data_IF_548838379646
#
_entry.id   IF_548838379646
#
_cell.length_a   1.000
_cell.length_b   1.000
_cell.length_c   1.000
_cell.angle_alpha   90.00
_cell.angle_beta   90.00
_cell.angle_gamma   90.00
#
_symmetry.space_group_name_H-M   'P 1'
#
loop_
_entity.id
_entity.type
_entity.pdbx_description
1 polymer ?
#
# COMPACT_ATOMS: atom_id res chain seq x y z
N UNK A 1 -4.12 28.83 1.47
CA UNK A 1 -5.35 27.61 1.30
C UNK A 1 -4.52 26.29 2.00
N UNK A 2 -5.13 25.76 3.48
CA UNK A 2 -4.84 24.42 3.92
C UNK A 2 -5.66 23.49 3.72
N UNK A 3 -5.41 22.55 2.56
CA UNK A 3 -6.22 21.33 2.51
C UNK A 3 -6.71 20.26 3.59
N UNK A 4 -5.87 20.20 4.51
CA UNK A 4 -6.30 19.57 5.41
C UNK A 4 -7.13 20.20 6.53
N UNK A 5 -7.06 21.37 6.47
CA UNK A 5 -8.33 21.65 7.24
C UNK A 5 -9.63 21.90 6.63
N UNK A 6 -9.37 22.24 5.64
CA UNK A 6 -10.88 22.46 4.87
C UNK A 6 -11.63 20.72 4.71
N UNK A 7 -11.26 19.80 4.68
CA UNK A 7 -11.49 18.80 4.45
C UNK A 7 -11.25 17.51 5.13
N UNK A 8 -11.03 17.94 6.16
CA UNK A 8 -10.79 17.18 7.17
C UNK A 8 -11.88 16.69 8.42
N UNK A 9 -12.26 15.48 8.04
CA UNK A 9 -13.33 14.81 8.95
C UNK A 9 -13.60 14.45 10.27
N UNK A 10 -14.12 15.85 11.25
CA UNK A 10 -14.16 15.87 12.47
C UNK A 10 -14.55 14.42 13.57
N UNK A 11 -15.13 13.27 12.79
CA UNK A 11 -15.86 12.41 13.31
C UNK A 11 -14.73 11.21 13.25
N UNK A 12 -13.27 11.13 12.32
CA UNK A 12 -12.52 10.46 12.38
C UNK A 12 -11.78 10.82 12.98
N UNK A 13 -11.04 9.97 14.29
CA UNK A 13 -9.86 9.85 15.55
C UNK A 13 -8.87 10.05 14.44
N UNK A 14 -8.47 11.28 14.89
CA UNK A 14 -7.43 12.30 14.73
C UNK A 14 -5.96 11.58 14.94
N UNK A 15 -5.98 11.06 16.14
CA UNK A 15 -4.71 10.06 16.54
C UNK A 15 -3.86 9.03 15.82
N UNK A 16 -4.94 8.30 15.14
CA UNK A 16 -4.38 7.46 14.06
C UNK A 16 -3.85 8.08 12.63
N UNK A 17 -4.43 9.37 12.52
CA UNK A 17 -3.94 9.73 11.28
C UNK A 17 -2.65 10.58 11.26
N UNK A 18 -2.67 11.46 12.51
CA UNK A 18 -1.58 12.08 12.88
C UNK A 18 -0.04 11.53 13.25
N UNK A 19 -0.17 10.39 14.02
CA UNK A 19 0.68 9.76 14.35
C UNK A 19 1.50 8.71 12.86
N UNK A 20 0.89 8.65 12.15
CA UNK A 20 1.22 7.82 10.73
C UNK A 20 1.83 9.23 9.94
N UNK A 21 0.98 10.46 10.09
CA UNK A 21 1.55 11.33 9.26
C UNK A 21 3.08 11.88 10.10
N UNK A 22 3.47 11.95 11.32
CA UNK A 22 4.13 12.27 12.22
C UNK A 22 5.17 11.16 11.66
N UNK A 23 5.19 10.10 11.61
CA UNK A 23 6.31 9.12 11.55
C UNK A 23 6.52 8.97 10.08
N UNK A 24 5.61 9.89 9.08
CA UNK A 24 6.14 9.61 7.49
C UNK A 24 7.01 10.97 7.60
N UNK A 25 6.59 11.67 8.71
CA UNK A 25 7.62 13.40 8.51
C UNK A 25 9.07 12.80 8.51
N UNK A 26 9.08 12.08 9.94
CA UNK A 26 10.36 11.66 10.57
C UNK A 26 11.28 11.65 9.46
N UNK A 27 10.20 10.35 8.97
CA UNK A 27 11.37 9.20 8.02
C UNK A 27 11.76 9.89 6.67
N UNK A 28 10.93 10.96 6.43
CA UNK A 28 11.53 12.02 5.32
C UNK A 28 12.37 12.55 5.35
N UNK A 29 12.63 13.02 7.23
CA UNK A 29 13.56 14.41 7.01
C UNK A 29 15.04 13.64 7.84
N UNK A 30 14.89 12.15 7.99
CA UNK A 30 16.21 11.68 8.02
C UNK A 30 16.85 11.21 7.08
N UNK A 31 16.34 11.85 5.53
CA UNK A 31 16.74 11.24 4.36
C UNK A 31 16.86 12.34 3.56
N UNK A 32 16.86 13.73 4.30
CA UNK A 32 16.28 14.98 3.17
C UNK A 32 17.57 15.45 2.40
N UNK A 33 16.81 15.73 1.20
CA UNK A 33 18.23 15.34 -0.23
C UNK A 33 18.64 14.18 -0.39
N UNK A 34 18.19 13.05 0.02
CA UNK A 34 19.12 11.65 -0.58
C UNK A 34 17.74 10.95 -0.54
N UNK A 35 16.80 11.11 -0.43
CA UNK A 35 15.39 10.38 -0.96
C UNK A 35 15.29 9.58 -2.22
N UNK A 36 15.46 8.22 -1.78
CA UNK A 36 15.68 7.47 -3.52
C UNK A 36 14.13 6.84 -3.44
N UNK A 37 14.08 5.90 -4.54
CA UNK A 37 12.91 4.55 -4.47
C UNK A 37 12.80 4.32 -3.77
N UNK A 38 13.79 3.31 -2.98
CA UNK A 38 14.03 2.17 -2.30
C UNK A 38 13.61 2.39 -1.01
N UNK A 39 14.00 4.06 -0.59
CA UNK A 39 13.15 4.44 0.88
C UNK A 39 12.54 4.82 0.90
N UNK A 40 11.76 5.32 -0.44
CA UNK A 40 10.10 5.55 -0.67
C UNK A 40 9.09 4.29 -0.02
N UNK A 41 9.59 3.28 -0.49
CA UNK A 41 9.57 2.05 -0.86
C UNK A 41 9.50 0.98 0.68
N UNK A 42 10.41 2.15 1.48
CA UNK A 42 10.97 1.30 2.97
C UNK A 42 9.72 1.89 3.65
N UNK A 43 9.64 3.69 3.46
CA UNK A 43 8.27 3.92 4.41
C UNK A 43 7.33 3.38 4.21
N UNK A 44 6.87 3.35 3.10
CA UNK A 44 5.86 2.76 2.94
C UNK A 44 5.17 1.36 3.36
N UNK A 45 6.27 0.27 3.85
CA UNK A 45 6.45 -0.78 4.70
C UNK A 45 6.42 -0.26 6.42
N UNK A 46 7.07 0.82 6.46
CA UNK A 46 7.38 1.07 8.31
C UNK A 46 5.82 0.50 8.94
N UNK A 47 6.62 -0.36 10.04
CA UNK A 47 6.32 -0.93 11.54
C UNK A 47 6.81 -0.03 12.30
N UNK A 48 7.45 1.17 12.83
CA UNK A 48 7.85 1.71 13.65
C UNK A 48 9.41 0.96 13.82
N UNK A 49 10.31 0.33 13.17
CA UNK A 49 10.93 -0.14 13.27
C UNK A 49 12.21 0.88 13.68
N UNK A 50 12.99 0.22 14.64
CA UNK A 50 14.16 1.40 15.34
C UNK A 50 13.49 2.34 16.34
N UNK A 51 11.99 1.95 16.73
CA UNK A 51 11.54 3.18 17.81
C UNK A 51 11.08 1.85 19.34
N UNK A 52 10.74 2.41 20.05
CA UNK A 52 10.44 2.16 21.03
C UNK A 52 8.44 1.10 20.95
N UNK A 53 7.95 1.37 19.97
CA UNK A 53 6.48 0.63 19.40
C UNK A 53 6.46 -0.31 18.42
N UNK A 54 7.86 -0.54 17.89
CA UNK A 54 8.30 -1.53 17.11
C UNK A 54 8.47 -3.14 18.58
N UNK A 55 7.37 -4.26 17.95
CA UNK A 55 7.76 -5.45 19.03
C UNK A 55 8.96 -6.15 18.84
N UNK A 56 9.30 -7.08 19.82
CA UNK A 56 10.58 -7.55 19.35
C UNK A 56 10.79 -8.71 18.58
N UNK A 57 9.48 -8.99 17.73
CA UNK A 57 9.73 -8.87 15.89
C UNK A 57 7.99 -8.84 15.64
N UNK A 58 8.61 -8.40 14.05
CA UNK A 58 7.21 -8.36 13.52
C UNK A 58 6.71 -9.47 12.94
N UNK A 59 5.24 -9.25 12.99
CA UNK A 59 4.16 -10.55 12.67
C UNK A 59 3.62 -9.98 12.09
N UNK A 60 3.31 -10.21 10.59
CA UNK A 60 2.03 -9.25 9.58
C UNK A 60 0.38 -10.15 10.31
N UNK A 61 0.44 -11.37 10.64
CA UNK A 61 -0.90 -11.72 11.57
C UNK A 61 -1.29 -10.65 12.62
N UNK A 62 0.04 -10.11 13.13
CA UNK A 62 -0.66 -8.85 14.75
C UNK A 62 -1.46 -7.97 13.59
N UNK A 63 -2.48 -7.47 14.15
CA UNK A 63 -3.58 -6.25 13.46
C UNK A 63 -2.10 -5.05 14.33
N UNK A 64 -2.38 -4.35 13.10
CA UNK A 64 -1.26 -2.83 13.39
C UNK A 64 -2.03 -1.63 11.98
N UNK A 65 -2.67 -1.02 12.97
CA UNK A 65 -3.27 0.17 12.17
C UNK A 65 -2.87 1.67 12.25
N UNK A 66 -1.73 1.40 13.54
CA UNK A 66 -1.15 3.04 13.78
C UNK A 66 -0.01 3.28 12.89
N UNK A 67 0.45 2.20 11.97
CA UNK A 67 1.74 2.15 11.47
C UNK A 67 1.52 2.49 9.70
N UNK A 68 2.25 3.14 9.36
CA UNK A 68 2.07 3.01 7.99
C UNK A 68 1.80 1.92 7.16
N UNK A 69 2.13 1.08 7.05
CA UNK A 69 1.69 -0.10 6.85
C UNK A 69 0.60 -1.01 7.59
N UNK A 70 -0.32 -0.60 7.32
CA UNK A 70 -1.54 -0.72 8.73
C UNK A 70 -1.89 -2.70 8.10
N UNK A 71 -2.04 -3.20 9.06
CA UNK A 71 -3.15 -4.70 9.02
C UNK A 71 -3.85 -4.64 10.20
N UNK A 72 -5.19 -5.30 9.83
CA UNK A 72 -5.86 -5.18 10.43
C UNK A 72 -6.78 -6.70 10.78
N UNK A 73 -6.77 -7.11 11.79
CA UNK A 73 -7.90 -8.38 11.72
C UNK A 73 -9.30 -8.06 11.29
N UNK A 74 -9.74 -9.27 10.78
CA UNK A 74 -11.36 -8.77 9.98
C UNK A 74 -11.93 -9.10 11.26
N UNK A 75 -11.81 -9.38 12.33
CA UNK A 75 -13.02 -9.47 13.59
C UNK A 75 -13.33 -8.43 14.06
N UNK A 76 -12.47 -7.42 14.00
CA UNK A 76 -13.05 -6.15 15.00
C UNK A 76 -12.48 -4.97 15.06
N UNK A 77 -12.13 -4.45 13.81
CA UNK A 77 -12.50 -2.95 13.07
C UNK A 77 -12.41 -2.57 11.73
N UNK A 78 -12.93 -1.47 11.26
CA UNK A 78 -13.49 -1.24 10.16
C UNK A 78 -12.58 -0.65 8.88
N UNK A 79 -10.94 -0.17 9.53
CA UNK A 79 -10.48 0.04 9.06
C UNK A 79 -9.07 -1.08 8.28
N UNK A 80 -9.41 -1.02 7.10
CA UNK A 80 -9.14 -2.39 6.42
C UNK A 80 -7.36 -2.67 6.35
N UNK A 81 -6.92 -3.35 6.07
CA UNK A 81 -5.41 -3.65 5.35
C UNK A 81 -5.12 -2.57 4.45
N UNK A 82 -4.04 -2.07 4.81
CA UNK A 82 -3.55 -1.30 3.41
C UNK A 82 -3.79 -1.76 2.39
N UNK A 83 -4.37 -1.34 1.21
CA UNK A 83 -4.94 -2.02 -0.08
C UNK A 83 -3.61 -2.28 -1.39
N UNK A 84 -2.96 -1.53 -1.60
CA UNK A 84 -1.57 -1.33 -2.00
C UNK A 84 -0.78 -0.71 -1.88
N UNK A 85 0.03 -0.22 -2.24
CA UNK A 85 1.21 1.03 -2.15
C UNK A 85 1.68 1.07 -3.76
N UNK A 86 2.04 2.43 -4.28
CA UNK A 86 3.22 2.70 -4.52
C UNK A 86 3.55 3.92 -5.05
N UNK A 87 4.91 4.00 -5.80
CA UNK A 87 6.08 4.88 -5.63
C UNK A 87 6.27 4.95 -7.18
N UNK A 88 6.39 6.42 -7.18
CA UNK A 88 6.13 7.22 -9.05
C UNK A 88 7.99 7.80 -9.22
N UNK A 89 8.84 7.21 -9.46
CA UNK A 89 9.84 7.48 -10.29
C UNK A 89 10.14 8.79 -11.69
N UNK A 90 9.93 9.72 -11.11
CA UNK A 90 9.63 10.91 -12.21
C UNK A 90 10.83 11.17 -13.08
N UNK A 91 10.72 10.92 -14.45
CA UNK A 91 12.12 11.05 -15.18
C UNK A 91 12.93 12.77 -14.87
N UNK A 92 14.00 12.88 -14.63
CA UNK A 92 14.71 14.08 -14.35
C UNK A 92 15.40 15.18 -15.92
N UNK A 93 15.01 13.97 -17.06
CA UNK A 93 14.80 14.59 -18.40
C UNK A 93 13.77 13.81 -19.27
N UNK A 94 13.94 14.44 -20.35
CA UNK A 94 12.31 13.94 -21.47
C UNK A 94 12.94 12.39 -21.94
N UNK A 95 14.17 11.98 -22.10
CA UNK A 95 14.55 10.60 -22.49
C UNK A 95 14.13 9.52 -21.69
N UNK A 96 13.82 9.72 -20.19
CA UNK A 96 13.55 8.84 -19.33
C UNK A 96 11.65 8.58 -19.32
N UNK A 97 11.34 7.38 -19.27
CA UNK A 97 9.75 7.12 -18.96
C UNK A 97 9.55 7.49 -17.55
N UNK A 98 8.63 7.72 -16.87
CA UNK A 98 8.45 7.94 -15.45
C UNK A 98 7.55 6.23 -15.79
N UNK A 99 8.22 5.47 -14.44
CA UNK A 99 7.96 4.63 -13.85
C UNK A 99 7.20 4.55 -12.61
N UNK A 100 5.79 4.18 -12.70
CA UNK A 100 5.24 3.40 -11.71
C UNK A 100 5.37 2.56 -11.00
N UNK A 101 5.54 2.02 -9.75
CA UNK A 101 5.90 1.10 -8.82
C UNK A 101 4.87 0.92 -8.19
N UNK A 102 4.25 -0.48 -8.06
CA UNK A 102 2.99 -0.88 -7.49
C UNK A 102 3.05 -1.93 -6.73
N UNK A 103 2.91 -2.80 -5.56
CA UNK A 103 2.37 -3.57 -4.71
C UNK A 103 1.16 -3.89 -4.45
N UNK A 104 0.52 -4.80 -4.44
CA UNK A 104 -1.01 -4.46 -4.18
C UNK A 104 -0.84 -5.54 -2.62
N UNK A 105 -2.27 -5.01 -1.65
CA UNK A 105 -1.62 -5.22 -0.33
C UNK A 105 -1.00 -4.44 0.42
N UNK A 106 -1.04 -4.91 1.94
CA UNK A 106 0.49 -4.32 2.35
C UNK A 106 1.48 -4.60 1.93
N UNK A 107 2.50 -3.46 1.89
CA UNK A 107 3.73 -3.69 0.68
C UNK A 107 4.90 -4.44 1.84
N UNK A 108 4.67 -4.44 3.23
CA UNK A 108 5.53 -5.35 3.62
C UNK A 108 5.82 -7.05 3.36
N UNK A 109 4.60 -7.69 2.28
CA UNK A 109 4.20 -8.55 2.32
C UNK A 109 4.21 -8.75 0.79
N UNK A 110 4.36 -7.54 0.25
CA UNK A 110 4.42 -7.45 -1.50
C UNK A 110 5.59 -7.46 -2.24
N UNK A 111 5.70 -7.38 -3.26
CA UNK A 111 6.61 -7.10 -4.04
C UNK A 111 6.58 -5.71 -5.40
N UNK A 112 7.13 -4.78 -5.19
CA UNK A 112 6.60 -3.91 -6.04
C UNK A 112 7.17 -4.37 -7.70
N UNK A 113 6.04 -4.23 -8.33
CA UNK A 113 6.88 -4.31 -9.95
C UNK A 113 6.35 -3.21 -10.91
N UNK A 114 7.48 -2.81 -11.43
CA UNK A 114 7.18 -1.39 -12.65
C UNK A 114 6.33 -1.37 -13.54
N UNK A 115 5.56 -0.52 -14.02
CA UNK A 115 4.93 -0.52 -14.98
C UNK A 115 5.54 0.77 -15.51
N UNK A 116 5.40 1.13 -16.91
CA UNK A 116 5.26 2.58 -17.64
C UNK A 116 4.43 2.87 -17.96
N UNK A 117 4.28 4.32 -17.87
CA UNK A 117 3.09 5.03 -18.19
C UNK A 117 2.92 5.44 -19.38
N UNK A 118 3.55 4.92 -20.29
CA UNK A 118 3.48 5.51 -21.56
C UNK A 118 3.82 3.81 -22.01
N UNK A 119 3.45 2.58 -21.70
CA UNK A 119 3.83 1.57 -22.04
C UNK A 119 2.54 0.65 -22.83
N UNK A 120 2.75 -0.17 -23.67
CA UNK A 120 1.26 -0.55 -24.57
C UNK A 120 0.32 -1.37 -24.14
N UNK A 121 0.11 -1.34 -22.61
CA UNK A 121 -1.11 -2.02 -21.90
C UNK A 121 -0.51 -2.66 -20.44
N UNK A 122 -1.46 -2.62 -19.34
CA UNK A 122 -0.77 -3.98 -18.36
C UNK A 122 -0.83 -5.23 -18.65
N UNK A 123 0.17 -6.13 -17.66
CA UNK A 123 0.11 -7.58 -17.53
C UNK A 123 -1.27 -7.73 -17.07
N UNK A 124 -2.23 -9.11 -17.96
CA UNK A 124 -3.36 -9.86 -17.66
C UNK A 124 -3.36 -10.41 -16.00
N UNK A 125 -2.58 -10.08 -15.39
CA UNK A 125 -2.26 -10.39 -13.86
C UNK A 125 -2.11 -9.04 -13.04
N UNK A 126 -1.94 -7.98 -13.47
CA UNK A 126 -2.28 -7.49 -12.30
C UNK A 126 -3.63 -6.44 -12.92
N UNK A 127 -3.96 -6.49 -14.32
CA UNK A 127 -5.38 -5.66 -15.13
C UNK A 127 -6.57 -6.68 -14.50
N UNK A 128 -6.70 -7.55 -13.76
CA UNK A 128 -7.48 -8.24 -13.23
C UNK A 128 -7.87 -8.13 -12.07
N UNK A 129 -8.42 -7.06 -11.88
CA UNK A 129 -9.18 -7.29 -10.47
C UNK A 129 -10.43 -7.80 -10.44
N UNK A 130 -10.72 -9.17 -9.42
CA UNK A 130 -11.53 -9.37 -8.77
C UNK A 130 -13.19 -9.91 -10.03
N UNK A 131 -12.84 -10.39 -11.37
CA UNK A 131 -13.03 -10.43 -12.60
C UNK A 131 -12.98 -12.02 -12.79
N UNK A 132 -12.33 -12.58 -12.48
CA UNK A 132 -11.71 -13.92 -12.75
C UNK A 132 -11.20 -13.66 -14.11
N UNK A 133 -10.71 -12.77 -14.66
CA UNK A 133 -9.93 -12.51 -15.98
C UNK A 133 -10.95 -12.17 -16.45
N UNK A 134 -12.14 -11.87 -16.67
CA UNK A 134 -12.83 -11.52 -17.74
C UNK A 134 -12.70 -9.82 -18.11
N UNK A 135 -11.26 -9.21 -18.05
CA UNK A 135 -11.53 -7.93 -19.08
C UNK A 135 -11.89 -6.78 -17.23
N UNK A 136 -11.30 -5.75 -17.74
CA UNK A 136 -11.36 -5.01 -16.78
C UNK A 136 -13.17 -4.16 -16.74
N UNK A 137 -13.59 -4.30 -15.50
CA UNK A 137 -14.91 -3.65 -15.39
C UNK A 137 -14.76 -2.65 -14.51
N UNK A 138 -15.85 -1.78 -14.60
CA UNK A 138 -15.88 -0.28 -14.08
C UNK A 138 -16.15 -1.15 -12.99
N UNK A 139 -15.19 -0.04 -11.57
CA UNK A 139 -15.45 -0.34 -10.14
C UNK A 139 -17.37 -0.45 -9.44
N UNK A 140 -18.03 0.10 -10.24
CA UNK A 140 -19.55 0.15 -9.61
C UNK A 140 -20.41 -1.07 -10.56
N UNK A 141 -19.16 -1.64 -11.31
CA UNK A 141 -20.21 -2.90 -12.15
C UNK A 141 -19.07 -4.05 -11.78
N UNK A 142 -18.09 -3.89 -10.99
CA UNK A 142 -17.09 -5.01 -10.37
C UNK A 142 -18.42 -6.09 -9.43
N UNK A 143 -18.20 -7.44 -10.79
CA UNK A 143 -18.92 -8.57 -9.47
C UNK A 143 -18.42 -8.52 -8.00
N UNK A 144 -19.24 -9.09 -6.90
CA UNK A 144 -18.31 -9.01 -5.69
C UNK A 144 -16.98 -10.18 -6.54
N UNK A 145 -15.75 -9.67 -4.88
CA UNK A 145 -14.39 -10.44 -5.14
C UNK A 145 -14.64 -11.63 -5.64
N UNK A 146 -14.14 -12.01 -6.38
CA UNK A 146 -14.10 -13.35 -7.07
C UNK A 146 -12.98 -14.08 -7.02
N UNK A 147 -12.43 -15.19 -6.24
CA UNK A 147 -11.02 -15.53 -6.03
C UNK A 147 -10.13 -15.61 -7.73
N UNK A 148 -9.03 -15.28 -8.28
CA UNK A 148 -8.50 -15.76 -9.24
C UNK A 148 -7.04 -16.03 -9.42
N UNK A 149 -7.03 -17.22 -9.44
CA UNK A 149 -5.94 -17.68 -9.48
C UNK A 149 -4.16 -16.88 -10.01
N UNK A 150 -4.89 -16.48 -11.55
CA UNK A 150 -3.77 -15.64 -12.11
C UNK A 150 -3.63 -14.36 -11.87
N UNK A 151 -4.34 -13.70 -10.36
CA UNK A 151 -4.39 -12.18 -10.42
C UNK A 151 -3.10 -12.03 -9.37
N UNK A 152 -2.30 -10.76 -9.59
CA UNK A 152 -1.44 -10.81 -8.85
C UNK A 152 -1.55 -10.35 -7.31
N UNK A 153 -3.09 -9.78 -7.57
CA UNK A 153 -3.54 -8.96 -5.96
C UNK A 153 -4.01 -10.13 -5.47
N UNK A 154 -4.90 -10.96 -5.86
CA UNK A 154 -5.46 -12.17 -5.38
C UNK A 154 -4.13 -13.19 -4.68
N UNK A 155 -3.17 -13.43 -5.04
CA UNK A 155 -2.02 -14.41 -5.38
C UNK A 155 -1.39 -13.83 -3.30
N UNK A 156 -1.18 -12.38 -3.52
CA UNK A 156 -1.02 -11.49 -1.99
C UNK A 156 -1.60 -11.22 -1.20
N UNK A 157 -3.16 -11.33 -1.39
CA UNK A 157 -4.24 -11.54 -0.32
C UNK A 157 -4.00 -13.07 0.28
N UNK A 158 -4.09 -14.20 -0.48
CA UNK A 158 -4.04 -15.65 -0.21
C UNK A 158 -3.18 -15.71 0.89
N UNK A 159 -1.55 -15.20 0.70
CA UNK A 159 -0.37 -15.43 0.84
C UNK A 159 -0.68 -14.67 2.72
N UNK A 160 -1.32 -13.36 2.63
CA UNK A 160 -1.34 -12.94 4.06
C UNK A 160 -2.99 -13.33 4.69
N UNK A 161 -3.76 -14.54 3.97
CA UNK A 161 -4.65 -15.30 5.00
C UNK A 161 -4.05 -16.18 5.41
N UNK A 162 -3.38 -16.78 4.74
CA UNK A 162 -2.23 -18.12 4.79
C UNK A 162 -1.29 -17.75 6.19
N UNK A 163 -0.56 -16.52 6.11
CA UNK A 163 -0.09 -16.02 7.31
C UNK A 163 -0.76 -15.58 8.75
N UNK A 164 -1.69 -15.39 8.38
CA UNK A 164 -2.93 -14.89 9.63
C UNK A 164 -3.01 -16.57 10.33
N UNK A 165 -3.86 -17.38 9.38
CA UNK A 165 -4.24 -18.48 10.07
C UNK A 165 -5.62 -19.06 9.64
N UNK A 166 -5.80 -17.81 8.24
CA UNK A 166 -7.21 -18.06 8.30
C UNK A 166 -8.09 -18.65 6.81
#
# INVERSE_FOLDING_TARGET
FDLAQAYADESVPRQVSHIRAMRSHELLADQHSRITREWMMRIARDHYEGTFLNGPCFDPANPDFHSLCMHVSPANFTWGNTASSCVVTLPASERQLPVFWWTPGPPCNGCYVPFFVQGSGLPPQVSRAGTAGKGTVAPNKAPIDTWAADSYWWQFRELIDRVKGD
#
